data_IF_027515033253
#
_entry.id   IF_027515033253
#
_cell.length_a   1.000
_cell.length_b   1.000
_cell.length_c   1.000
_cell.angle_alpha   90.00
_cell.angle_beta   90.00
_cell.angle_gamma   90.00
#
_symmetry.space_group_name_H-M   'P 1'
#
loop_
_entity.id
_entity.type
_entity.pdbx_description
1 polymer ?
#
# COMPACT_ATOMS: atom_id res chain seq x y z
N UNK A 1 -12.45 -12.89 -19.07
CA UNK A 1 -12.65 -12.21 -18.25
C UNK A 1 -11.79 -10.70 -17.87
N UNK A 2 -12.74 -9.16 -18.47
CA UNK A 2 -12.31 -8.27 -18.29
C UNK A 2 -11.30 -8.14 -16.78
N UNK A 3 -10.21 -7.54 -17.41
CA UNK A 3 -9.20 -7.44 -16.36
C UNK A 3 -9.63 -5.98 -15.17
N UNK A 4 -9.61 -6.27 -14.36
CA UNK A 4 -10.71 -5.04 -12.95
C UNK A 4 -9.21 -5.02 -13.28
N UNK A 5 -9.12 -3.24 -13.23
CA UNK A 5 -7.85 -2.45 -13.03
C UNK A 5 -8.18 -1.96 -11.89
N UNK A 6 -7.23 -1.76 -10.51
CA UNK A 6 -7.24 -1.20 -9.52
C UNK A 6 -6.34 -0.12 -9.57
N UNK A 7 -6.68 1.17 -9.30
CA UNK A 7 -6.03 2.62 -9.00
C UNK A 7 -5.83 2.54 -7.99
N UNK A 8 -4.84 3.16 -7.26
CA UNK A 8 -4.73 3.47 -5.85
C UNK A 8 -4.61 4.87 -5.74
N UNK A 9 -5.53 5.58 -5.10
CA UNK A 9 -5.71 7.23 -4.87
C UNK A 9 -4.70 7.35 -3.37
N UNK A 10 -4.72 6.30 -2.55
CA UNK A 10 -3.70 6.77 -1.65
C UNK A 10 -2.96 5.74 -0.50
N UNK A 11 -1.89 5.78 -0.73
CA UNK A 11 -0.64 6.90 -0.90
C UNK A 11 -0.61 6.91 -2.12
N UNK A 12 0.15 7.95 -2.20
CA UNK A 12 0.63 8.52 -3.58
C UNK A 12 2.12 7.48 -3.75
N UNK A 13 2.54 7.13 -5.18
CA UNK A 13 3.40 5.99 -5.16
C UNK A 13 4.85 7.08 -4.49
N UNK A 14 5.71 6.10 -3.98
CA UNK A 14 6.97 6.91 -3.48
C UNK A 14 6.92 7.65 -2.25
N UNK A 15 5.80 7.47 -1.47
CA UNK A 15 5.52 8.70 -0.18
C UNK A 15 6.17 7.63 0.82
N UNK A 16 6.52 8.58 1.74
CA UNK A 16 7.51 7.99 3.12
C UNK A 16 6.34 8.71 4.13
N UNK A 17 6.30 7.71 4.88
CA UNK A 17 5.38 8.02 6.36
C UNK A 17 6.47 8.21 7.87
N UNK A 18 6.18 9.22 8.48
CA UNK A 18 6.89 9.08 9.43
C UNK A 18 6.20 8.29 10.73
N UNK A 19 7.67 7.92 11.42
CA UNK A 19 7.73 6.50 12.40
C UNK A 19 6.87 7.57 13.60
N UNK A 20 6.05 6.58 14.41
CA UNK A 20 6.20 6.52 15.81
C UNK A 20 6.21 5.64 16.52
N UNK A 21 7.26 5.87 17.46
CA UNK A 21 8.18 4.48 18.65
C UNK A 21 8.56 2.65 17.42
N UNK A 22 8.86 3.32 16.31
CA UNK A 22 9.26 2.19 15.57
C UNK A 22 8.66 0.95 14.61
N UNK A 23 7.12 2.01 14.50
CA UNK A 23 6.11 1.98 13.58
C UNK A 23 5.44 3.21 13.24
N UNK A 24 4.33 2.53 11.44
CA UNK A 24 3.73 3.58 10.96
C UNK A 24 1.98 2.51 10.96
N UNK A 25 0.67 3.54 11.02
CA UNK A 25 -0.58 3.11 10.15
C UNK A 25 -0.28 3.64 9.10
N UNK A 26 -0.29 2.66 7.97
CA UNK A 26 -0.65 3.28 6.44
C UNK A 26 -2.16 2.80 6.09
N UNK A 27 -2.74 4.03 5.93
CA UNK A 27 -3.47 3.51 4.96
C UNK A 27 -3.36 3.79 3.96
N UNK A 28 -4.27 3.11 3.09
CA UNK A 28 -4.36 2.31 1.64
C UNK A 28 -5.50 2.61 1.13
N UNK A 29 -6.08 3.15 0.20
CA UNK A 29 -7.44 3.34 -0.55
C UNK A 29 -7.36 3.55 -2.11
N UNK A 30 -8.06 3.19 -3.05
CA UNK A 30 -8.18 3.55 -4.06
C UNK A 30 -9.14 3.24 -4.70
N UNK A 31 -9.77 3.07 -6.38
CA UNK A 31 -10.80 3.20 -7.12
C UNK A 31 -9.80 1.79 -8.05
N UNK A 32 -11.71 0.52 -8.89
CA UNK A 32 -11.53 0.21 -9.46
C UNK A 32 -12.21 0.42 -10.73
N UNK A 33 -12.03 0.16 -11.99
CA UNK A 33 -12.51 1.01 -13.47
C UNK A 33 -14.10 0.33 -13.80
N UNK A 34 -14.45 -0.56 -12.65
CA UNK A 34 -15.80 -1.39 -12.98
C UNK A 34 -16.27 -1.78 -11.73
N UNK A 35 -17.35 -2.19 -11.46
CA UNK A 35 -17.45 -2.29 -10.00
C UNK A 35 -17.32 -3.68 -9.61
N UNK A 36 -16.93 -4.02 -8.17
CA UNK A 36 -15.89 -4.65 -7.84
C UNK A 36 -16.75 -6.18 -7.67
N UNK A 37 -16.73 -7.06 -8.22
CA UNK A 37 -17.21 -8.45 -8.28
C UNK A 37 -16.61 -9.35 -7.19
N UNK A 38 -15.69 -8.90 -6.47
CA UNK A 38 -15.31 -10.33 -5.62
C UNK A 38 -14.17 -8.90 -4.52
N UNK A 39 -13.51 -9.78 -3.68
CA UNK A 39 -12.56 -9.63 -2.77
C UNK A 39 -11.40 -8.75 -3.34
N UNK A 40 -11.44 -7.63 -2.34
CA UNK A 40 -10.04 -6.88 -2.51
C UNK A 40 -8.88 -6.85 -1.16
N UNK A 41 -7.80 -8.00 -1.97
CA UNK A 41 -6.89 -8.14 -0.72
C UNK A 41 -5.25 -7.34 -1.27
N UNK A 42 -5.04 -6.54 0.04
CA UNK A 42 -4.24 -6.01 -0.28
C UNK A 42 -3.09 -6.94 0.68
N UNK A 43 -1.71 -6.89 0.24
CA UNK A 43 -0.33 -6.86 1.55
C UNK A 43 0.99 -5.96 1.41
N UNK A 44 1.46 -6.56 2.17
CA UNK A 44 3.06 -5.32 2.44
C UNK A 44 4.20 -6.04 2.40
N UNK A 45 5.22 -5.91 1.79
CA UNK A 45 6.14 -6.66 1.45
C UNK A 45 7.21 -5.93 1.14
N UNK A 46 8.58 -6.48 1.37
CA UNK A 46 9.54 -5.42 1.77
C UNK A 46 10.24 -5.01 0.43
N UNK A 47 11.09 -4.42 -0.40
CA UNK A 47 11.25 -4.02 -1.39
C UNK A 47 12.04 -5.08 -2.02
N UNK A 48 13.27 -5.24 -0.92
CA UNK A 48 14.38 -5.83 -1.38
C UNK A 48 14.65 -7.01 -1.21
N UNK A 49 13.64 -7.47 -0.89
CA UNK A 49 13.43 -9.83 -1.25
C UNK A 49 12.22 -9.93 -0.96
N UNK A 50 10.97 -9.73 -1.53
CA UNK A 50 9.77 -9.74 -1.06
C UNK A 50 9.29 -10.23 0.05
N UNK A 51 9.96 -10.10 1.11
CA UNK A 51 9.42 -10.78 2.47
C UNK A 51 8.54 -10.05 2.72
N UNK A 52 7.00 -10.79 2.88
CA UNK A 52 5.86 -10.39 3.68
C UNK A 52 6.25 -9.82 4.80
N UNK A 53 6.11 -8.16 5.32
CA UNK A 53 5.62 -7.40 6.44
C UNK A 53 4.16 -7.96 6.94
N UNK A 54 3.12 -7.30 6.04
CA UNK A 54 2.22 -7.64 6.10
C UNK A 54 0.93 -8.96 5.24
N UNK A 55 0.67 -9.49 5.94
CA UNK A 55 0.35 -10.84 4.80
C UNK A 55 -1.35 -10.37 4.06
N UNK A 56 -1.79 -10.73 2.92
CA UNK A 56 -2.76 -10.35 2.75
C UNK A 56 -4.22 -10.25 3.69
N UNK A 57 -4.77 -8.94 3.78
CA UNK A 57 -5.51 -8.32 4.54
C UNK A 57 -6.65 -7.69 3.54
N UNK A 58 -7.90 -8.30 3.73
CA UNK A 58 -9.33 -7.97 2.97
C UNK A 58 -9.27 -6.30 3.84
N UNK A 59 -9.75 -5.50 2.55
CA UNK A 59 -9.79 -4.65 2.16
C UNK A 59 -11.61 -4.05 2.44
N UNK A 60 -12.07 -3.03 2.93
CA UNK A 60 -13.51 -2.53 2.89
C UNK A 60 -13.81 -2.12 1.31
N UNK A 61 -15.01 -2.44 0.84
CA UNK A 61 -15.24 -2.30 -0.12
C UNK A 61 -16.23 -1.33 -0.50
N UNK A 62 -16.62 0.03 -1.23
CA UNK A 62 -17.97 0.72 -0.97
C UNK A 62 -18.17 1.41 -2.87
N UNK A 63 -18.69 0.38 -3.32
CA UNK A 63 -19.09 0.88 -4.70
C UNK A 63 -18.11 0.48 -5.12
N UNK A 64 -17.34 1.31 -6.06
CA UNK A 64 -15.96 0.83 -7.11
C UNK A 64 -14.78 1.08 -5.78
N UNK A 65 -14.98 1.92 -4.98
CA UNK A 65 -13.88 2.11 -4.50
C UNK A 65 -13.44 0.89 -2.88
N UNK A 66 -12.41 1.50 -2.32
CA UNK A 66 -11.39 0.15 -1.50
C UNK A 66 -10.87 1.18 -0.66
N UNK A 67 -10.82 0.44 0.43
CA UNK A 67 -9.77 1.24 2.07
C UNK A 67 -9.51 0.09 2.58
N UNK A 68 -8.34 0.41 3.35
CA UNK A 68 -7.83 -0.33 4.31
C UNK A 68 -6.69 0.66 4.93
N UNK A 69 -6.02 0.03 6.25
CA UNK A 69 -5.38 0.37 6.98
C UNK A 69 -4.44 -0.69 7.65
N UNK A 70 -3.33 -0.83 7.38
CA UNK A 70 -1.90 -1.60 7.74
C UNK A 70 -1.77 -1.18 9.20
N UNK A 71 -2.21 -1.63 10.08
CA UNK A 71 -1.40 -1.06 11.52
C UNK A 71 -0.36 -1.37 11.61
N UNK A 72 0.86 -0.74 12.48
CA UNK A 72 1.94 -1.16 13.12
C UNK A 72 2.96 -1.84 12.13
N UNK A 73 3.05 -0.97 11.00
CA UNK A 73 3.96 -1.19 10.06
C UNK A 73 5.23 -0.71 10.64
N UNK A 74 6.70 -1.61 10.68
CA UNK A 74 7.79 -1.12 11.30
C UNK A 74 8.45 -0.37 10.47
N UNK A 75 9.37 0.61 11.06
CA UNK A 75 10.25 2.06 10.61
C UNK A 75 11.40 0.66 9.94
N UNK A 76 12.05 1.55 9.01
CA UNK A 76 13.49 1.36 8.59
C UNK A 76 13.56 0.25 7.37
N UNK A 77 12.70 0.47 6.61
CA UNK A 77 12.66 0.17 5.06
C UNK A 77 11.50 0.91 4.03
N UNK A 78 11.57 0.17 2.85
CA UNK A 78 11.08 0.39 1.92
C UNK A 78 10.31 -0.54 1.51
N UNK A 79 8.83 -0.79 1.16
CA UNK A 79 7.60 -1.63 0.72
C UNK A 79 7.08 -1.26 -0.18
N UNK A 80 6.68 -2.68 -0.93
CA UNK A 80 5.70 -2.62 -1.36
C UNK A 80 4.38 -2.96 -1.31
N UNK A 81 3.04 -2.26 -1.47
CA UNK A 81 1.59 -2.52 -1.52
C UNK A 81 1.53 -3.30 -2.68
N UNK A 82 0.90 -4.88 -2.41
CA UNK A 82 0.18 -5.74 -3.23
C UNK A 82 -1.26 -5.45 -3.52
N UNK A 83 -1.49 -5.39 -4.45
CA UNK A 83 -3.51 -5.63 -4.40
C UNK A 83 -3.88 -6.74 -5.35
N UNK A 84 -4.79 -7.36 -5.02
CA UNK A 84 -5.41 -8.69 -5.82
C UNK A 84 -6.89 -8.56 -6.06
N UNK A 85 -8.03 -8.09 -6.97
CA UNK A 85 -9.39 -9.14 -7.10
C UNK A 85 -9.20 -10.64 -6.80
N UNK A 86 -10.09 -11.26 -5.57
CA UNK A 86 -10.20 -12.32 -5.67
C UNK A 86 -11.89 -13.01 -5.53
N UNK A 87 -12.12 -13.88 -6.28
CA UNK A 87 -13.68 -14.30 -5.94
C UNK A 87 -14.02 -15.49 -5.26
N UNK A 88 -12.88 -16.53 -4.66
CA UNK A 88 -12.99 -17.01 -3.97
C UNK A 88 -12.16 -17.38 -2.96
N UNK A 89 -11.99 -16.83 -2.36
CA UNK A 89 -10.80 -16.90 -1.09
C UNK A 89 -9.06 -15.89 -1.47
N UNK A 90 -8.66 -16.50 -0.65
CA UNK A 90 -7.03 -15.88 -0.68
C UNK A 90 -6.09 -15.78 -1.99
N UNK A 91 -6.24 -14.56 -2.41
CA UNK A 91 -4.63 -14.45 -3.59
C UNK A 91 -3.87 -15.52 -3.40
N UNK A 92 -3.78 -16.43 -4.36
CA UNK A 92 -2.26 -17.03 -4.24
C UNK A 92 -0.88 -16.25 -4.67
N UNK A 93 0.45 -16.78 -3.75
CA UNK A 93 1.49 -16.06 -4.19
C UNK A 93 2.42 -15.82 -5.58
N UNK A 94 1.47 -16.87 -6.20
CA UNK A 94 1.80 -17.15 -7.81
C UNK A 94 0.68 -16.09 -8.82
N UNK A 95 -0.42 -15.52 -8.12
CA UNK A 95 -1.33 -14.88 -8.75
C UNK A 95 -1.90 -13.46 -8.75
N UNK A 96 -0.70 -12.56 -9.15
CA UNK A 96 -0.90 -11.32 -9.17
C UNK A 96 -2.08 -11.00 -10.45
N UNK A 97 -3.58 -10.86 -10.50
CA UNK A 97 -4.09 -10.71 -11.08
C UNK A 97 -4.72 -8.91 -10.55
N UNK A 98 -4.33 -8.23 -11.72
CA UNK A 98 -5.03 -6.89 -11.17
C UNK A 98 -3.91 -5.86 -10.55
N UNK A 99 -2.34 -6.68 -10.29
CA UNK A 99 -1.58 -6.01 -9.51
C UNK A 99 -1.16 -4.78 -10.07
N UNK A 100 -1.64 -3.47 -9.21
CA UNK A 100 -1.44 -2.45 -9.17
C UNK A 100 -0.02 -2.77 -7.31
N UNK A 101 1.06 -2.00 -8.21
CA UNK A 101 2.34 -2.10 -7.19
C UNK A 101 2.58 -0.74 -6.47
N UNK A 102 2.32 -0.11 -5.16
CA UNK A 102 2.68 1.04 -4.54
C UNK A 102 3.59 1.40 -3.72
N UNK A 103 4.86 1.84 -4.17
CA UNK A 103 6.07 1.80 -3.02
C UNK A 103 6.01 2.85 -1.94
N UNK A 104 6.27 2.93 -1.16
CA UNK A 104 6.21 3.48 0.41
C UNK A 104 7.46 2.87 1.21
N UNK A 105 7.95 4.42 1.86
CA UNK A 105 8.88 4.06 2.80
C UNK A 105 8.28 4.56 4.16
N UNK A 106 9.27 3.70 5.48
CA UNK A 106 8.52 4.11 6.53
C UNK A 106 9.62 4.31 7.51
N UNK A 107 9.74 5.45 8.20
CA UNK A 107 11.32 6.22 8.64
C UNK A 107 10.84 7.95 9.42
N UNK A 108 12.34 8.47 9.15
CA UNK A 108 11.98 9.80 9.76
C UNK A 108 12.16 10.87 8.90
N UNK A 109 11.39 11.76 8.63
CA UNK A 109 11.73 12.57 7.39
C UNK A 109 12.26 14.11 8.06
N UNK A 110 13.72 14.14 7.95
CA UNK A 110 14.20 15.36 8.27
C UNK A 110 14.32 16.63 7.54
N UNK A 111 13.76 17.69 8.02
CA UNK A 111 13.86 18.90 7.09
C UNK A 111 15.50 20.00 7.60
N UNK A 112 16.46 19.89 6.66
CA UNK A 112 17.43 20.52 7.06
C UNK A 112 17.27 21.90 6.23
N UNK A 113 17.09 23.03 7.27
CA UNK A 113 16.92 24.66 6.43
C UNK A 113 17.93 25.13 6.40
N UNK A 114 18.97 25.76 5.70
CA UNK A 114 20.33 26.58 6.10
C UNK A 114 19.50 27.95 5.69
N UNK A 115 20.07 28.80 7.05
CA UNK A 115 19.08 30.35 7.07
C UNK A 115 20.67 31.41 6.40
N UNK A 116 20.92 31.15 5.17
CA UNK A 116 21.96 32.68 4.48
C UNK A 116 21.64 33.91 5.15
N UNK A 117 22.12 34.26 6.33
CA UNK A 117 21.98 35.97 6.70
C UNK A 117 22.94 36.83 5.63
N UNK A 118 22.16 36.89 4.43
CA UNK A 118 23.27 38.34 3.80
C UNK A 118 23.60 39.46 4.83
N UNK A 119 25.00 39.60 4.70
CA UNK A 119 25.41 40.63 5.30
C UNK A 119 25.35 42.03 5.10
#
# INVERSE_FOLDING_TARGET
MSECLLTFDCPQDYTVFQQVDGFCDITVSGSADTAISGDIMLAIVREYNGTYVRRWEKAAVSGAGFSHTFQKVPAGGLYSVLSAVCSNGMPSDSGLCGAAVLHIGVGDVYFISESVTCL
#
